data_IF_463672070858
#
_entry.id   IF_463672070858
#
_cell.length_a   1.000
_cell.length_b   1.000
_cell.length_c   1.000
_cell.angle_alpha   90.00
_cell.angle_beta   90.00
_cell.angle_gamma   90.00
#
_symmetry.space_group_name_H-M   'P 1'
#
loop_
_entity.id
_entity.type
_entity.pdbx_description
1 polymer ?
#
# COMPACT_ATOMS: atom_id res chain seq x y z
N UNK A 1 25.48 8.44 -12.23
CA UNK A 1 24.37 7.89 -12.94
C UNK A 1 23.68 6.77 -12.20
N UNK A 2 22.71 7.58 -11.24
CA UNK A 2 22.14 6.77 -10.11
C UNK A 2 21.08 5.42 -10.45
N UNK A 3 21.61 4.40 -10.58
CA UNK A 3 21.04 3.03 -11.14
C UNK A 3 19.53 3.14 -10.26
N UNK A 4 18.37 3.00 -11.09
CA UNK A 4 16.93 3.23 -10.96
C UNK A 4 16.65 2.00 -10.03
N UNK A 5 16.74 2.33 -8.65
CA UNK A 5 16.09 1.31 -7.67
C UNK A 5 15.03 0.06 -7.76
N UNK A 6 15.09 -0.30 -6.87
CA UNK A 6 14.05 -1.43 -7.19
C UNK A 6 12.36 -0.80 -6.46
N UNK A 7 12.15 0.43 -6.91
CA UNK A 7 10.82 0.42 -6.46
C UNK A 7 9.32 0.09 -7.20
N UNK A 8 9.04 -0.48 -6.66
CA UNK A 8 7.59 -1.14 -6.89
C UNK A 8 6.48 -0.18 -6.14
N UNK A 9 5.60 -0.08 -7.39
CA UNK A 9 4.45 0.45 -7.07
C UNK A 9 3.05 -0.54 -6.64
N UNK A 10 2.56 -0.14 -5.39
CA UNK A 10 1.90 -0.71 -4.65
C UNK A 10 0.72 -0.15 -4.10
N UNK A 11 -0.88 -0.99 -4.14
CA UNK A 11 -1.85 -0.14 -3.72
C UNK A 11 -1.80 -0.80 -2.38
N UNK A 12 -2.86 0.15 -1.31
CA UNK A 12 -3.00 0.16 0.29
C UNK A 12 -4.52 -0.25 0.07
N UNK A 13 -4.99 -1.79 0.86
CA UNK A 13 -6.46 -1.84 0.57
C UNK A 13 -7.01 -2.15 2.24
N UNK A 14 -8.12 -1.17 2.25
CA UNK A 14 -8.62 -0.96 3.30
C UNK A 14 -9.16 -2.59 3.55
N UNK A 15 -8.91 -3.16 5.15
CA UNK A 15 -9.36 -4.32 5.41
C UNK A 15 -10.60 -4.24 5.98
N UNK A 16 -11.67 -3.42 6.46
CA UNK A 16 -12.66 -3.29 6.29
C UNK A 16 -13.78 -3.07 5.06
N UNK A 17 -13.26 -2.27 3.92
CA UNK A 17 -14.12 -1.62 3.05
C UNK A 17 -13.61 -2.22 1.73
N UNK A 18 -12.59 -2.95 2.05
CA UNK A 18 -11.67 -3.87 0.66
C UNK A 18 -11.50 -2.82 -0.73
N UNK A 19 -11.63 -1.29 -0.41
CA UNK A 19 -11.35 -0.47 -0.84
C UNK A 19 -9.85 -0.33 -1.38
N UNK A 20 -9.56 -0.02 -2.50
CA UNK A 20 -8.17 0.06 -2.76
C UNK A 20 -8.40 1.93 -2.99
N UNK A 21 -7.44 2.82 -1.77
CA UNK A 21 -7.63 4.16 -1.76
C UNK A 21 -6.01 4.95 -1.89
N UNK A 22 -5.12 4.16 -1.92
CA UNK A 22 -3.67 5.14 -1.84
C UNK A 22 -3.16 3.90 -2.67
N UNK A 23 -2.28 4.72 -3.52
CA UNK A 23 -1.06 4.32 -3.87
C UNK A 23 0.03 4.55 -3.20
N UNK A 24 1.20 3.77 -3.02
CA UNK A 24 2.31 4.38 -2.84
C UNK A 24 3.21 3.40 -3.30
N UNK A 25 4.37 3.88 -3.31
CA UNK A 25 5.78 2.98 -3.86
C UNK A 25 6.54 2.52 -3.04
N UNK A 26 7.00 1.51 -2.71
CA UNK A 26 7.87 0.43 -1.22
C UNK A 26 8.99 0.32 -2.24
N UNK A 27 10.51 -0.16 -1.92
CA UNK A 27 11.80 -0.64 -2.24
C UNK A 27 11.40 -2.19 -2.43
N UNK A 28 11.12 -2.77 -2.61
CA UNK A 28 11.70 -4.15 -2.83
C UNK A 28 12.82 -4.96 -1.93
N UNK A 29 14.15 -4.43 -1.94
CA UNK A 29 15.15 -4.39 -1.74
C UNK A 29 15.04 -4.14 0.08
N UNK A 30 14.26 -3.41 0.03
CA UNK A 30 14.37 -2.97 1.87
C UNK A 30 13.51 -2.54 2.97
N UNK A 31 11.79 -3.68 2.17
CA UNK A 31 11.03 -3.70 2.46
C UNK A 31 10.55 -4.74 2.06
N UNK A 32 10.85 -5.87 2.42
CA UNK A 32 10.64 -7.53 2.37
C UNK A 32 8.78 -7.59 2.90
N UNK A 33 8.93 -6.73 3.89
CA UNK A 33 7.36 -7.54 4.73
C UNK A 33 6.33 -6.57 3.98
N UNK A 34 4.90 -7.03 4.17
CA UNK A 34 4.02 -7.00 3.57
C UNK A 34 3.45 -5.64 4.75
N UNK A 35 3.62 -4.36 4.01
CA UNK A 35 3.07 -3.38 4.84
C UNK A 35 1.70 -3.39 5.22
N UNK A 36 1.59 -3.02 6.66
CA UNK A 36 0.36 -2.85 7.24
C UNK A 36 0.37 -1.33 7.92
N UNK A 37 -0.56 -0.61 7.04
CA UNK A 37 -0.47 0.88 7.56
C UNK A 37 -1.96 1.55 8.28
N UNK A 38 -2.54 1.77 9.06
CA UNK A 38 -3.13 2.44 9.73
C UNK A 38 -3.28 3.78 9.23
N UNK A 39 -4.73 3.99 8.30
CA UNK A 39 -4.67 5.15 7.34
C UNK A 39 -6.07 5.36 7.34
N UNK A 40 -6.88 6.47 6.62
CA UNK A 40 -8.45 6.77 6.98
C UNK A 40 -8.80 6.23 5.68
N UNK A 41 -9.99 5.12 5.72
CA UNK A 41 -10.60 5.05 4.94
C UNK A 41 -12.17 6.04 5.06
N UNK A 42 -11.89 6.51 3.45
CA UNK A 42 -13.03 7.51 3.03
C UNK A 42 -14.58 7.04 3.29
N UNK A 43 -14.28 5.08 2.90
CA UNK A 43 -15.89 4.64 2.89
C UNK A 43 -16.28 4.40 4.08
N UNK A 44 -15.39 4.45 4.71
CA UNK A 44 -15.48 3.88 6.39
C UNK A 44 -15.54 4.96 7.30
N UNK A 45 -15.17 6.16 6.86
CA UNK A 45 -15.07 7.63 8.10
C UNK A 45 -14.28 7.20 8.82
N UNK A 46 -13.63 6.02 9.10
CA UNK A 46 -12.46 5.98 10.09
C UNK A 46 -11.22 5.59 9.92
N UNK A 47 -10.07 5.65 11.33
CA UNK A 47 -8.70 4.89 10.34
C UNK A 47 -8.60 3.47 10.62
N UNK A 48 -8.45 2.82 9.72
CA UNK A 48 -8.72 1.32 9.57
C UNK A 48 -7.00 0.67 9.29
N UNK A 49 -7.13 -0.70 9.67
CA UNK A 49 -5.80 -1.36 8.84
C UNK A 49 -5.55 -1.24 7.32
N UNK A 50 -5.09 -0.59 6.66
CA UNK A 50 -5.04 -0.70 5.29
C UNK A 50 -3.64 -1.98 5.14
N UNK A 51 -4.16 -2.60 4.15
CA UNK A 51 -3.02 -4.15 3.93
C UNK A 51 -2.49 -3.84 2.33
N UNK A 52 -1.74 -4.17 2.13
CA UNK A 52 -0.62 -3.69 0.80
C UNK A 52 -0.88 -4.67 0.02
N UNK A 53 -1.71 -4.31 -1.00
CA UNK A 53 -1.66 -5.18 -2.36
C UNK A 53 -0.84 -4.92 -3.75
N UNK A 54 -0.35 -5.92 -4.12
CA UNK A 54 0.26 -5.84 -5.66
C UNK A 54 -0.05 -6.00 -7.14
N UNK A 55 -1.54 -6.51 -6.90
CA UNK A 55 -2.19 -6.86 -8.16
C UNK A 55 -3.18 -5.78 -8.42
N UNK A 56 -2.09 -4.65 -9.08
CA UNK A 56 -3.19 -3.53 -9.59
C UNK A 56 -3.85 -4.37 -10.81
N UNK A 57 -5.05 -4.66 -11.35
CA UNK A 57 -5.82 -4.89 -11.69
C UNK A 57 -6.80 -4.22 -11.67
#
# INVERSE_FOLDING_TARGET
MAKGGNRITIGLVCSECKNRNYLSTRNKINTEEKLVLKKYCRRCRKRTPHKETEKLK
#
